data_IF_878844277080
#
_entry.id   IF_878844277080
#
_cell.length_a   1.000
_cell.length_b   1.000
_cell.length_c   1.000
_cell.angle_alpha   90.00
_cell.angle_beta   90.00
_cell.angle_gamma   90.00
#
_symmetry.space_group_name_H-M   'P 1'
#
loop_
_entity.id
_entity.type
_entity.pdbx_description
1 polymer ?
#
# COMPACT_ATOMS: atom_id res chain seq x y z
N UNK A 1 33.71 24.55 8.30
CA UNK A 1 33.29 23.12 7.87
C UNK A 1 31.58 23.19 7.89
N UNK A 2 31.21 23.55 7.02
CA UNK A 2 29.57 23.30 6.83
C UNK A 2 28.98 22.31 7.89
N UNK A 3 27.89 22.03 8.12
CA UNK A 3 27.53 21.18 9.16
C UNK A 3 26.58 20.36 8.17
N UNK A 4 26.93 18.68 8.44
CA UNK A 4 26.65 17.69 6.94
C UNK A 4 24.84 17.80 6.95
N UNK A 5 24.41 17.42 5.96
CA UNK A 5 22.82 16.99 5.98
C UNK A 5 22.49 15.81 6.69
N UNK A 6 22.62 15.97 8.21
CA UNK A 6 22.09 14.66 8.82
C UNK A 6 20.97 14.70 8.22
N UNK A 7 19.85 14.05 7.53
CA UNK A 7 18.89 14.32 7.44
C UNK A 7 18.29 13.47 5.88
N UNK A 8 18.87 12.75 4.53
CA UNK A 8 19.14 12.28 3.24
C UNK A 8 18.59 11.13 3.28
N UNK A 9 17.93 10.49 2.01
CA UNK A 9 18.21 9.31 1.63
C UNK A 9 19.80 8.65 1.54
N UNK A 10 19.89 7.41 2.21
CA UNK A 10 21.50 6.91 2.18
C UNK A 10 22.34 7.26 0.38
N UNK A 11 23.29 8.05 0.42
CA UNK A 11 23.79 8.05 -0.65
C UNK A 11 23.95 7.30 -1.59
N UNK A 12 23.30 6.71 -2.85
CA UNK A 12 23.51 6.56 -4.16
C UNK A 12 24.79 6.20 -4.26
N UNK A 13 25.63 4.82 -4.79
CA UNK A 13 27.05 4.84 -4.76
C UNK A 13 27.33 5.55 -6.17
N UNK A 14 28.18 6.93 -6.15
CA UNK A 14 28.43 7.37 -7.24
C UNK A 14 29.33 6.79 -8.21
N UNK A 15 29.61 5.27 -8.29
CA UNK A 15 29.75 4.69 -9.44
C UNK A 15 29.55 3.10 -9.35
N UNK A 16 28.53 3.01 -10.45
CA UNK A 16 28.30 1.42 -10.91
C UNK A 16 26.98 1.28 -10.29
N UNK A 17 26.12 1.01 -10.80
CA UNK A 17 24.44 -0.02 -10.64
C UNK A 17 25.42 -1.47 -10.52
N UNK A 18 24.71 -2.42 -9.41
CA UNK A 18 25.04 -3.39 -9.39
C UNK A 18 25.70 -4.28 -10.97
N UNK A 19 26.54 -4.83 -11.19
CA UNK A 19 27.09 -5.43 -12.40
C UNK A 19 26.21 -6.46 -12.45
N UNK A 20 25.88 -7.46 -11.91
CA UNK A 20 25.10 -8.24 -11.45
C UNK A 20 23.24 -8.29 -11.74
N UNK A 21 22.82 -6.90 -10.95
CA UNK A 21 21.24 -6.38 -11.35
C UNK A 21 20.84 -5.86 -12.22
N UNK A 22 21.65 -5.34 -13.14
CA UNK A 22 21.35 -4.45 -13.92
C UNK A 22 20.68 -4.84 -15.07
N UNK A 23 21.81 -6.33 -15.54
CA UNK A 23 21.83 -7.07 -16.58
C UNK A 23 19.94 -7.84 -16.57
N UNK A 24 20.10 -7.99 -15.50
CA UNK A 24 18.52 -8.61 -14.92
C UNK A 24 17.64 -8.45 -15.49
N UNK A 25 17.21 -7.07 -15.30
CA UNK A 25 15.95 -5.75 -15.87
C UNK A 25 16.29 -5.92 -16.86
N UNK A 26 17.45 -5.57 -17.67
CA UNK A 26 17.22 -5.52 -19.14
C UNK A 26 17.02 -6.84 -19.78
N UNK A 27 17.35 -8.13 -19.09
CA UNK A 27 17.40 -9.49 -19.75
C UNK A 27 15.77 -9.92 -19.46
N UNK A 28 14.94 -8.89 -18.06
CA UNK A 28 13.14 -9.57 -18.49
C UNK A 28 12.56 -8.95 -19.46
N UNK A 29 12.43 -7.35 -19.63
CA UNK A 29 12.12 -6.35 -20.64
C UNK A 29 12.43 -7.13 -21.95
N UNK A 30 13.89 -7.68 -22.12
CA UNK A 30 14.14 -8.37 -23.41
C UNK A 30 13.23 -9.34 -23.47
N UNK A 31 13.23 -10.55 -22.67
CA UNK A 31 12.13 -11.94 -22.97
C UNK A 31 10.80 -11.69 -22.98
N UNK A 32 10.20 -10.20 -22.33
CA UNK A 32 9.16 -10.22 -22.25
C UNK A 32 8.80 -9.54 -23.67
N UNK A 33 9.45 -8.55 -24.42
CA UNK A 33 9.25 -8.30 -25.74
C UNK A 33 9.30 -9.44 -26.51
N UNK A 34 9.99 -10.53 -26.49
CA UNK A 34 10.40 -11.45 -27.88
C UNK A 34 9.07 -12.70 -27.36
N UNK A 35 8.37 -12.35 -26.57
CA UNK A 35 7.43 -13.19 -26.33
C UNK A 35 5.65 -12.66 -27.10
N UNK A 36 6.00 -11.43 -27.38
CA UNK A 36 4.95 -10.33 -28.11
C UNK A 36 4.53 -11.11 -28.89
N UNK A 37 5.11 -11.73 -29.84
CA UNK A 37 4.25 -12.02 -31.05
C UNK A 37 3.39 -13.31 -31.04
N UNK A 38 4.36 -14.27 -30.20
CA UNK A 38 3.75 -15.62 -29.56
C UNK A 38 2.29 -15.02 -28.79
N UNK A 39 2.36 -14.39 -27.76
CA UNK A 39 0.86 -13.95 -27.19
C UNK A 39 0.39 -12.86 -28.17
N UNK A 40 0.43 -12.50 -29.23
CA UNK A 40 -0.45 -12.07 -30.32
C UNK A 40 -1.67 -12.88 -30.72
N UNK A 41 -0.37 -14.10 -31.20
CA UNK A 41 -0.90 -15.11 -31.79
C UNK A 41 -2.11 -16.77 -31.01
N UNK A 42 -1.33 -16.46 -29.60
CA UNK A 42 -2.11 -17.32 -29.04
C UNK A 42 -3.75 -16.32 -28.50
N UNK A 43 -3.65 -15.05 -28.35
CA UNK A 43 -4.88 -14.33 -28.31
C UNK A 43 -5.65 -14.08 -28.98
N UNK A 44 -5.28 -14.05 -30.85
CA UNK A 44 -5.77 -14.69 -31.82
C UNK A 44 -6.36 -16.03 -31.72
N UNK A 45 -5.78 -16.69 -31.47
CA UNK A 45 -6.55 -18.31 -31.33
C UNK A 45 -7.52 -18.46 -30.36
N UNK A 46 -7.23 -17.90 -29.05
CA UNK A 46 -8.59 -17.96 -27.90
C UNK A 46 -9.95 -17.63 -28.74
N UNK A 47 -9.57 -16.07 -29.15
CA UNK A 47 -10.36 -15.23 -30.10
C UNK A 47 -11.57 -16.55 -30.48
N UNK A 48 -10.35 -17.08 -31.40
CA UNK A 48 -11.12 -17.86 -32.69
C UNK A 48 -12.14 -19.16 -31.92
N UNK A 49 -11.59 -19.98 -30.93
CA UNK A 49 -11.86 -20.62 -30.18
C UNK A 49 -12.88 -20.34 -29.16
N UNK A 50 -12.96 -19.43 -28.78
CA UNK A 50 -14.36 -18.53 -28.07
C UNK A 50 -14.77 -18.35 -28.84
N UNK A 51 -15.12 -18.00 -30.42
CA UNK A 51 -15.97 -17.62 -31.29
C UNK A 51 -17.47 -18.47 -31.29
N UNK A 52 -18.93 -18.70 -31.03
CA UNK A 52 -19.75 -19.11 -31.16
C UNK A 52 -19.60 -19.88 -32.36
N UNK A 53 -19.54 -19.38 -33.59
CA UNK A 53 -19.50 -19.43 -34.90
C UNK A 53 -18.39 -20.08 -35.16
N UNK A 54 -17.53 -20.85 -34.46
CA UNK A 54 -16.58 -21.51 -34.59
C UNK A 54 -17.33 -22.78 -34.30
N UNK A 55 -17.39 -24.12 -35.54
CA UNK A 55 -17.67 -25.61 -34.98
C UNK A 55 -16.73 -26.25 -33.73
N UNK A 56 -15.35 -25.74 -33.64
CA UNK A 56 -14.79 -26.43 -33.16
C UNK A 56 -14.81 -26.01 -31.23
N UNK A 57 -15.39 -24.94 -31.26
CA UNK A 57 -16.18 -23.95 -29.44
C UNK A 57 -16.13 -25.10 -28.42
N UNK A 58 -17.45 -25.95 -29.20
CA UNK A 58 -17.95 -26.89 -28.49
C UNK A 58 -17.44 -28.13 -27.81
N UNK A 59 -16.48 -28.41 -28.76
CA UNK A 59 -15.73 -29.92 -28.74
C UNK A 59 -14.37 -30.05 -27.49
N UNK A 60 -14.34 -30.77 -26.71
CA UNK A 60 -13.18 -30.91 -26.03
C UNK A 60 -11.78 -30.74 -26.10
N UNK A 61 -11.93 -30.55 -27.67
CA UNK A 61 -10.71 -30.69 -28.47
C UNK A 61 -10.15 -29.15 -28.37
N UNK A 62 -11.64 -28.07 -28.71
CA UNK A 62 -11.64 -26.93 -28.65
C UNK A 62 -11.42 -25.79 -27.44
N UNK A 63 -12.37 -26.68 -26.45
CA UNK A 63 -12.10 -26.09 -24.92
C UNK A 63 -10.89 -26.41 -24.64
N UNK A 64 -10.19 -27.43 -24.96
CA UNK A 64 -8.61 -27.53 -24.61
C UNK A 64 -7.36 -27.00 -24.87
N UNK A 65 -8.02 -26.40 -26.21
CA UNK A 65 -7.06 -25.07 -26.88
C UNK A 65 -6.90 -24.15 -26.31
N UNK A 66 -8.23 -23.37 -25.66
CA UNK A 66 -8.49 -22.36 -25.34
C UNK A 66 -8.41 -22.23 -24.04
N UNK A 67 -8.02 -23.41 -22.94
CA UNK A 67 -7.14 -23.51 -21.95
C UNK A 67 -5.86 -23.33 -22.06
N UNK A 68 -5.41 -23.93 -22.86
CA UNK A 68 -3.96 -23.86 -23.23
C UNK A 68 -3.44 -22.72 -23.60
N UNK A 69 -3.91 -21.98 -24.26
CA UNK A 69 -4.01 -20.55 -24.80
C UNK A 69 -4.17 -19.53 -23.24
N UNK A 70 -5.38 -19.64 -22.94
CA UNK A 70 -5.63 -18.88 -21.63
C UNK A 70 -4.18 -19.37 -20.19
N UNK A 71 -3.84 -20.37 -20.07
CA UNK A 71 -2.72 -20.43 -19.70
C UNK A 71 -1.42 -20.21 -20.15
N UNK A 72 -1.41 -20.49 -21.06
CA UNK A 72 0.29 -19.28 -21.96
C UNK A 72 0.03 -17.46 -22.20
N UNK A 73 -1.07 -17.52 -22.30
CA UNK A 73 -1.32 -15.88 -21.94
C UNK A 73 -1.13 -15.31 -20.34
N UNK A 74 -1.80 -16.37 -19.69
CA UNK A 74 -1.70 -15.75 -17.92
C UNK A 74 -0.58 -15.44 -17.79
N UNK A 75 0.11 -17.21 -17.57
CA UNK A 75 1.54 -17.23 -17.43
C UNK A 75 2.92 -16.24 -17.84
N UNK A 76 2.26 -15.65 -19.10
CA UNK A 76 3.52 -14.99 -19.62
C UNK A 76 3.13 -13.20 -19.54
N UNK A 77 1.60 -13.11 -19.36
CA UNK A 77 1.47 -11.36 -19.78
C UNK A 77 2.18 -10.75 -18.51
N UNK A 78 2.32 -9.34 -18.76
CA UNK A 78 2.52 -8.33 -18.19
C UNK A 78 1.09 -7.72 -17.23
N UNK A 79 0.84 -7.80 -16.16
CA UNK A 79 0.36 -7.30 -15.34
C UNK A 79 0.31 -5.77 -15.16
N UNK A 80 -0.79 -4.98 -15.97
CA UNK A 80 -0.70 -3.47 -15.83
C UNK A 80 -1.35 -3.31 -14.75
N UNK A 81 -1.41 -1.80 -14.20
CA UNK A 81 -2.47 -1.24 -13.03
C UNK A 81 -3.73 -1.80 -13.59
N UNK A 82 -4.28 -2.39 -12.64
CA UNK A 82 -5.58 -2.15 -13.16
C UNK A 82 -6.82 -1.46 -12.50
N UNK A 83 -7.74 -1.41 -12.92
CA UNK A 83 -8.75 -0.33 -13.20
C UNK A 83 -9.50 -0.45 -11.49
N UNK A 84 -10.38 0.58 -11.13
CA UNK A 84 -10.62 0.93 -9.85
C UNK A 84 -11.68 -0.23 -9.83
N UNK A 85 -12.19 -0.56 -10.86
CA UNK A 85 -14.42 -1.06 -11.21
C UNK A 85 -14.97 -0.97 -10.39
N UNK A 86 -14.91 0.36 -9.32
CA UNK A 86 -16.11 0.70 -8.73
C UNK A 86 -16.97 1.75 -8.80
N UNK A 87 -18.04 1.36 -9.85
CA UNK A 87 -18.98 2.39 -10.70
C UNK A 87 -20.15 2.75 -10.00
N UNK A 88 -20.14 2.27 -8.90
CA UNK A 88 -21.61 2.81 -7.77
C UNK A 88 -21.33 2.17 -6.51
N UNK A 89 -22.07 2.12 -5.49
CA UNK A 89 -21.79 2.38 -4.19
C UNK A 89 -23.43 2.54 -3.88
N UNK A 90 -23.50 1.51 -2.30
CA UNK A 90 -24.84 1.80 -1.35
C UNK A 90 -24.88 2.78 -0.95
N UNK A 91 -25.37 4.06 -0.75
CA UNK A 91 -25.65 4.91 0.67
C UNK A 91 -27.34 4.72 1.13
N UNK A 92 -27.04 4.80 2.40
CA UNK A 92 -28.63 4.58 2.86
C UNK A 92 -29.91 3.88 2.25
N UNK A 93 -29.39 2.51 1.32
CA UNK A 93 -30.26 1.39 0.96
C UNK A 93 -30.45 2.21 -0.59
N UNK A 94 -29.91 3.32 -0.83
CA UNK A 94 -29.75 3.72 -2.92
C UNK A 94 -28.64 3.66 -3.46
N UNK A 95 -28.74 3.16 -4.74
CA UNK A 95 -27.52 2.91 -5.46
C UNK A 95 -27.41 4.22 -5.87
N UNK A 96 -25.91 4.57 -5.54
CA UNK A 96 -25.41 6.01 -6.20
C UNK A 96 -23.96 5.54 -6.80
N UNK A 97 -24.00 6.20 -8.68
CA UNK A 97 -22.86 6.22 -9.29
C UNK A 97 -21.32 6.37 -8.55
N UNK A 98 -20.61 6.55 -8.82
CA UNK A 98 -19.24 6.64 -8.37
C UNK A 98 -18.71 7.05 -9.16
N UNK A 99 -17.71 8.29 -9.08
CA UNK A 99 -16.69 8.83 -10.63
C UNK A 99 -15.26 9.10 -9.63
N UNK A 100 -14.62 8.30 -10.10
CA UNK A 100 -12.89 8.66 -10.06
C UNK A 100 -12.37 9.48 -10.29
N UNK A 101 -12.03 10.69 -9.06
CA UNK A 101 -11.44 12.06 -9.88
C UNK A 101 -10.09 12.44 -8.89
N UNK A 102 -8.53 12.74 -9.72
CA UNK A 102 -7.70 13.52 -8.92
C UNK A 102 -7.71 14.37 -8.60
N UNK A 103 -7.95 15.04 -7.29
CA UNK A 103 -7.86 16.22 -6.54
C UNK A 103 -6.38 17.11 -6.24
N UNK A 104 -5.87 16.28 -6.42
CA UNK A 104 -4.55 16.07 -6.41
C UNK A 104 -3.08 15.87 -7.05
N UNK A 105 -2.07 16.46 -7.86
CA UNK A 105 -1.49 15.36 -8.30
C UNK A 105 0.26 15.63 -7.75
N UNK A 106 1.29 15.19 -7.98
CA UNK A 106 2.63 15.09 -8.08
C UNK A 106 3.35 13.99 -8.79
N UNK A 107 4.34 14.02 -9.55
CA UNK A 107 5.08 13.28 -10.06
C UNK A 107 5.12 11.65 -9.57
N UNK A 108 5.25 11.69 -7.96
CA UNK A 108 4.78 10.36 -7.88
C UNK A 108 3.86 9.59 -7.41
N UNK A 109 2.62 10.54 -7.16
CA UNK A 109 1.22 10.40 -6.57
C UNK A 109 0.36 10.96 -7.00
N UNK A 110 -1.11 10.31 -7.14
CA UNK A 110 -2.05 11.24 -7.07
C UNK A 110 -3.02 10.95 -5.77
N UNK A 111 -3.83 11.97 -5.76
CA UNK A 111 -4.73 12.35 -4.97
C UNK A 111 -6.09 11.69 -5.16
N UNK A 112 -6.90 10.10 -5.41
CA UNK A 112 -8.15 10.12 -5.78
C UNK A 112 -9.14 9.99 -5.39
N UNK A 113 -10.23 10.86 -5.44
CA UNK A 113 -11.64 10.95 -4.91
C UNK A 113 -12.58 10.23 -5.46
N UNK A 114 -13.32 9.04 -4.53
CA UNK A 114 -14.41 8.60 -5.12
C UNK A 114 -15.52 9.55 -5.17
N UNK A 115 -15.88 10.39 -6.09
CA UNK A 115 -17.30 11.37 -6.15
C UNK A 115 -18.04 10.44 -5.93
N UNK A 116 -19.40 10.25 -5.50
CA UNK A 116 -20.51 9.68 -5.23
C UNK A 116 -21.75 11.09 -5.45
N UNK A 117 -21.84 10.16 -6.58
CA UNK A 117 -23.01 11.26 -7.19
C UNK A 117 -24.40 11.39 -7.46
N UNK A 118 -24.77 11.95 -5.85
CA UNK A 118 -25.73 12.19 -5.31
C UNK A 118 -27.01 13.25 -6.26
N UNK A 119 -28.32 12.75 -6.33
CA UNK A 119 -28.87 13.52 -6.98
C UNK A 119 -29.84 14.66 -6.19
N UNK A 120 -29.66 14.47 -4.96
CA UNK A 120 -30.01 15.16 -3.53
C UNK A 120 -28.96 14.93 -2.35
N UNK A 121 -28.89 16.18 -1.81
CA UNK A 121 -27.33 16.80 -0.88
C UNK A 121 -27.86 15.51 0.64
N UNK A 122 -27.21 14.66 1.07
CA UNK A 122 -27.11 13.72 2.00
C UNK A 122 -27.89 15.02 3.55
N UNK A 123 -28.79 13.76 3.89
CA UNK A 123 -28.89 14.54 5.76
C UNK A 123 -28.11 15.46 6.95
N UNK A 124 -27.01 14.88 6.64
CA UNK A 124 -25.62 14.97 7.19
C UNK A 124 -24.24 14.45 6.87
N UNK A 125 -23.48 15.60 6.53
CA UNK A 125 -22.37 15.43 6.20
C UNK A 125 -21.69 14.08 6.76
N UNK A 126 -21.36 13.31 5.68
CA UNK A 126 -20.41 12.42 6.04
C UNK A 126 -18.59 12.35 6.52
N UNK A 127 -18.28 11.30 7.25
CA UNK A 127 -16.76 11.57 7.81
C UNK A 127 -15.69 11.51 6.51
N UNK A 128 -14.39 12.64 6.40
CA UNK A 128 -13.92 12.10 5.11
C UNK A 128 -12.72 11.55 5.75
N UNK A 129 -12.33 10.43 4.54
CA UNK A 129 -11.34 9.87 5.07
C UNK A 129 -10.16 9.78 3.82
N UNK A 130 -8.96 10.15 4.38
CA UNK A 130 -7.74 9.71 3.74
C UNK A 130 -6.99 8.56 3.80
N UNK A 131 -7.00 7.48 2.74
CA UNK A 131 -6.40 6.28 2.80
C UNK A 131 -5.09 6.14 2.25
N UNK A 132 -4.38 6.09 3.04
CA UNK A 132 -3.19 6.30 2.72
C UNK A 132 -2.60 4.64 2.48
N UNK A 133 -2.35 4.36 1.05
CA UNK A 133 -2.14 2.87 0.34
C UNK A 133 -0.46 2.80 0.43
N UNK A 134 -0.25 1.17 0.91
CA UNK A 134 1.08 1.43 1.05
C UNK A 134 2.11 1.00 -0.12
N UNK A 135 3.37 1.46 -0.28
CA UNK A 135 3.97 1.58 -1.34
C UNK A 135 5.11 0.70 -1.47
N UNK A 136 4.50 -0.89 -1.65
CA UNK A 136 5.65 -2.09 -1.10
C UNK A 136 5.64 -2.80 -2.91
N UNK A 137 5.33 -2.23 -3.71
CA UNK A 137 5.36 -2.98 -4.82
C UNK A 137 4.08 -3.09 -5.44
N UNK A 138 3.00 -2.68 -4.99
CA UNK A 138 1.72 -3.41 -5.79
C UNK A 138 1.09 -1.59 -5.64
N UNK A 139 0.09 -1.80 -6.83
CA UNK A 139 -1.25 -0.48 -6.98
C UNK A 139 -1.44 -0.39 -5.96
N UNK A 140 -2.50 0.81 -5.41
CA UNK A 140 -3.40 1.61 -4.63
C UNK A 140 -4.63 0.40 -5.00
N UNK A 141 -5.29 -0.28 -5.81
CA UNK A 141 -5.40 -0.93 -6.44
C UNK A 141 -6.15 -2.22 -5.52
N UNK A 142 -4.71 -2.84 -4.79
CA UNK A 142 -4.78 -3.58 -4.01
C UNK A 142 -5.44 -3.43 -2.82
N UNK A 143 -6.12 -1.97 -2.27
CA UNK A 143 -6.97 -1.59 -1.52
C UNK A 143 -8.51 -1.62 -2.11
N UNK A 144 -8.96 -1.74 -3.47
CA UNK A 144 -10.30 -1.96 -4.05
C UNK A 144 -11.37 -2.26 -3.00
N UNK A 145 -11.12 -3.32 -2.60
CA UNK A 145 -11.78 -4.06 -0.99
C UNK A 145 -11.86 -2.71 0.09
N UNK A 146 -11.08 -2.11 0.44
CA UNK A 146 -11.21 -1.31 1.60
C UNK A 146 -12.06 -0.31 1.02
N UNK A 147 -11.58 0.43 -0.11
CA UNK A 147 -12.37 1.47 -0.46
C UNK A 147 -13.85 1.63 -0.29
N UNK A 148 -14.29 0.20 -1.80
CA UNK A 148 -15.48 -0.24 -1.54
C UNK A 148 -16.08 -0.67 -0.13
N UNK A 149 -15.34 -0.76 1.09
CA UNK A 149 -16.04 -0.80 2.46
C UNK A 149 -16.30 0.13 2.79
N UNK A 150 -15.58 1.29 2.76
CA UNK A 150 -15.97 2.86 3.30
C UNK A 150 -16.77 3.69 2.59
N UNK A 151 -16.92 3.67 1.20
CA UNK A 151 -17.86 4.30 0.39
C UNK A 151 -19.15 4.29 0.67
N UNK A 152 -19.84 3.31 1.50
CA UNK A 152 -21.09 3.88 1.78
C UNK A 152 -21.39 5.10 2.93
N UNK A 153 -20.48 4.91 3.90
CA UNK A 153 -20.67 5.91 4.90
C UNK A 153 -19.41 6.98 5.03
N UNK A 154 -18.41 6.78 4.25
CA UNK A 154 -17.77 8.26 4.43
C UNK A 154 -17.32 8.69 2.71
N UNK A 155 -16.79 9.92 2.61
CA UNK A 155 -16.09 10.62 1.49
C UNK A 155 -14.61 9.93 1.26
N UNK A 156 -14.35 9.03 0.41
CA UNK A 156 -13.14 8.34 0.28
C UNK A 156 -12.03 8.76 -0.51
N UNK A 157 -11.07 8.90 -0.02
CA UNK A 157 -9.68 9.81 -0.56
C UNK A 157 -8.71 8.44 -0.60
N UNK A 158 -7.79 8.39 -1.69
CA UNK A 158 -6.60 7.54 -1.39
C UNK A 158 -5.53 7.72 -2.22
N UNK A 159 -4.20 7.56 -1.60
CA UNK A 159 -2.94 7.89 -2.61
C UNK A 159 -3.40 6.48 -3.57
N UNK A 160 -2.81 7.54 -4.88
CA UNK A 160 -2.81 6.34 -6.14
C UNK A 160 -1.15 6.72 -6.37
N UNK A 161 -0.02 5.61 -6.19
CA UNK A 161 1.07 5.81 -6.39
C UNK A 161 1.73 5.75 -7.48
N UNK A 162 2.40 6.33 -8.39
CA UNK A 162 2.86 5.99 -9.63
C UNK A 162 4.00 4.89 -9.72
N UNK A 163 3.96 4.23 -10.41
CA UNK A 163 5.09 3.28 -11.40
C UNK A 163 6.61 4.27 -10.94
N UNK A 164 7.78 3.87 -10.28
CA UNK A 164 8.84 4.62 -10.44
C UNK A 164 9.38 4.46 -11.69
N UNK A 165 9.75 3.60 -12.80
CA UNK A 165 10.25 3.39 -14.28
C UNK A 165 8.83 4.31 -15.12
N UNK A 166 7.70 4.98 -14.35
CA UNK A 166 6.90 5.79 -15.47
C UNK A 166 7.70 7.23 -15.25
N UNK A 167 8.32 7.96 -14.50
CA UNK A 167 8.15 8.86 -13.62
C UNK A 167 10.09 9.40 -14.19
N UNK A 168 9.81 10.06 -15.29
CA UNK A 168 11.35 11.04 -15.64
C UNK A 168 12.02 11.49 -14.78
N UNK A 169 13.26 11.47 -14.87
CA UNK A 169 14.42 11.85 -14.43
C UNK A 169 14.24 13.56 -14.21
N UNK A 170 13.90 13.86 -14.97
CA UNK A 170 13.71 15.22 -15.06
C UNK A 170 12.82 15.77 -13.82
N UNK A 171 11.85 15.08 -13.16
CA UNK A 171 11.17 15.24 -12.02
C UNK A 171 11.04 14.77 -10.85
N UNK A 172 12.60 14.98 -10.82
CA UNK A 172 13.30 14.62 -9.59
C UNK A 172 13.02 13.65 -8.96
N UNK A 173 14.14 13.30 -7.18
CA UNK A 173 14.04 12.37 -6.93
C UNK A 173 12.79 11.89 -5.89
N UNK A 174 12.20 10.87 -5.29
CA UNK A 174 11.53 10.48 -4.45
C UNK A 174 12.12 9.60 -3.54
N UNK A 175 11.97 10.09 -1.70
CA UNK A 175 12.61 9.70 -0.96
C UNK A 175 11.47 9.48 0.33
N UNK A 176 12.03 9.19 1.36
CA UNK A 176 11.04 8.67 2.36
C UNK A 176 10.20 10.35 3.08
N UNK A 177 11.13 11.17 2.76
CA UNK A 177 10.72 12.46 3.28
C UNK A 177 9.94 13.08 2.36
N UNK A 178 10.13 12.89 0.87
CA UNK A 178 9.18 13.46 -0.10
C UNK A 178 7.68 12.64 0.25
N UNK A 179 7.70 11.39 0.42
CA UNK A 179 6.86 10.60 1.12
C UNK A 179 5.51 11.29 2.03
N UNK A 180 6.51 11.90 2.85
CA UNK A 180 6.43 12.39 4.61
C UNK A 180 5.41 13.73 4.07
N UNK A 181 6.22 14.64 3.35
CA UNK A 181 5.82 15.61 2.41
C UNK A 181 4.23 15.59 1.84
N UNK A 182 3.92 14.99 0.64
CA UNK A 182 2.82 14.68 0.16
C UNK A 182 2.00 14.31 1.38
N UNK A 183 2.02 13.90 2.08
CA UNK A 183 0.74 13.22 3.28
C UNK A 183 0.38 14.25 3.82
N UNK A 184 1.61 15.28 4.28
CA UNK A 184 0.78 16.76 4.40
C UNK A 184 0.31 17.28 3.52
N UNK A 185 0.90 17.79 2.67
CA UNK A 185 0.23 18.41 1.34
C UNK A 185 -1.31 18.06 0.99
N UNK A 186 -1.19 16.50 0.98
CA UNK A 186 -2.77 15.77 0.80
C UNK A 186 -3.51 16.27 1.84
N UNK A 187 -3.50 16.27 2.87
CA UNK A 187 -4.05 16.92 4.51
C UNK A 187 -4.32 18.69 4.38
N UNK A 188 -3.40 18.99 3.85
CA UNK A 188 -3.66 20.07 3.63
C UNK A 188 -4.66 20.66 2.55
N UNK A 189 -4.19 20.22 1.49
CA UNK A 189 -5.45 20.06 0.00
C UNK A 189 -6.70 19.66 0.87
N UNK A 190 -6.99 18.44 1.85
CA UNK A 190 -8.56 18.19 2.49
C UNK A 190 -9.04 19.40 3.49
N UNK A 191 -7.71 20.19 4.08
CA UNK A 191 -8.42 21.06 4.89
C UNK A 191 -8.76 20.93 6.20
N UNK A 192 -8.11 19.85 6.90
CA UNK A 192 -9.07 19.73 8.29
C UNK A 192 -9.99 18.64 8.04
N UNK A 193 -10.56 18.70 9.33
CA UNK A 193 -11.74 18.13 9.36
C UNK A 193 -11.86 16.44 8.48
N UNK A 194 -10.67 15.68 8.86
CA UNK A 194 -10.34 14.44 7.66
C UNK A 194 -9.72 13.35 8.72
N UNK A 195 -10.45 12.02 9.12
CA UNK A 195 -9.85 11.20 9.31
C UNK A 195 -8.30 10.69 8.10
N UNK A 196 -6.83 10.16 9.03
CA UNK A 196 -6.70 9.37 8.13
C UNK A 196 -6.23 8.36 8.50
N UNK A 197 -5.91 7.61 7.20
CA UNK A 197 -6.06 6.18 7.82
C UNK A 197 -4.75 5.30 7.06
N UNK A 198 -4.05 4.38 7.74
CA UNK A 198 -2.73 4.05 6.97
C UNK A 198 -2.93 2.74 6.99
N UNK A 199 -2.38 1.45 5.99
CA UNK A 199 -2.68 0.39 5.64
C UNK A 199 -0.96 0.32 5.44
N UNK A 200 -0.64 -0.97 6.72
CA UNK A 200 0.91 -1.79 6.60
C UNK A 200 1.97 -0.46 6.76
N UNK A 201 2.91 -0.92 5.55
CA UNK A 201 4.06 0.50 5.36
C UNK A 201 3.88 1.64 5.62
N UNK A 202 2.87 2.55 5.47
CA UNK A 202 2.46 4.01 5.19
C UNK A 202 2.52 4.42 6.98
N UNK A 203 2.11 3.56 7.57
CA UNK A 203 2.03 3.55 8.99
C UNK A 203 2.92 4.80 9.75
N UNK A 204 4.67 4.70 9.45
CA UNK A 204 5.48 5.25 9.45
C UNK A 204 4.86 6.64 8.60
N UNK A 205 5.73 7.18 8.32
CA UNK A 205 5.68 8.22 7.35
C UNK A 205 4.34 8.83 7.62
N UNK A 206 2.54 8.71 7.85
CA UNK A 206 1.57 8.90 8.57
C UNK A 206 2.11 9.10 9.93
N UNK A 207 2.48 8.85 11.00
CA UNK A 207 2.79 9.03 12.12
C UNK A 207 4.15 10.17 12.10
N UNK A 208 5.01 10.24 11.27
CA UNK A 208 5.77 11.22 11.20
C UNK A 208 5.34 12.77 10.85
N UNK A 209 4.81 12.65 9.51
CA UNK A 209 3.43 13.49 9.08
C UNK A 209 1.93 14.26 9.89
N UNK A 210 1.85 13.48 11.11
CA UNK A 210 0.75 14.12 12.07
C UNK A 210 1.64 14.57 13.21
N UNK A 211 2.79 13.99 13.49
CA UNK A 211 3.91 14.62 14.56
C UNK A 211 4.33 16.23 14.15
N UNK A 212 4.81 16.19 12.71
CA UNK A 212 5.45 17.61 12.56
C UNK A 212 4.32 18.32 12.32
N UNK A 213 3.12 17.90 12.14
CA UNK A 213 2.24 18.88 11.78
C UNK A 213 1.72 19.34 12.77
N UNK A 214 1.56 18.12 14.57
CA UNK A 214 1.40 18.65 15.74
C UNK A 214 2.22 19.61 16.39
N UNK A 215 3.18 19.34 15.58
CA UNK A 215 4.91 20.17 16.43
C UNK A 215 4.87 21.74 15.76
N UNK A 216 4.46 21.98 14.71
CA UNK A 216 4.18 23.25 13.97
C UNK A 216 2.42 23.73 14.17
N UNK A 217 1.99 22.93 15.12
CA UNK A 217 0.29 23.67 15.53
C UNK A 217 -0.54 23.83 13.96
N UNK A 218 0.19 23.01 12.99
CA UNK A 218 -0.97 22.93 11.47
C UNK A 218 -2.53 22.89 11.48
N UNK A 219 -3.04 24.07 11.59
CA UNK A 219 -4.68 24.33 11.52
C UNK A 219 -5.03 22.99 10.48
N UNK A 220 -4.63 22.26 9.66
CA UNK A 220 -5.39 21.13 9.03
C UNK A 220 -4.89 19.52 9.60
N UNK A 221 -4.07 19.86 10.62
CA UNK A 221 -4.05 18.23 11.48
C UNK A 221 -5.21 17.23 10.99
N UNK A 222 -5.34 16.29 11.08
CA UNK A 222 -6.37 15.26 10.83
C UNK A 222 -6.90 15.24 12.13
N UNK A 223 -8.32 14.70 12.55
CA UNK A 223 -8.98 14.84 13.65
C UNK A 223 -8.91 13.20 14.26
N UNK A 224 -8.84 12.38 13.63
CA UNK A 224 -7.84 11.24 13.88
C UNK A 224 -7.23 10.12 12.83
N UNK A 225 -6.24 9.43 13.67
CA UNK A 225 -5.26 8.69 12.68
C UNK A 225 -5.46 7.14 13.07
N UNK A 226 -5.55 6.25 11.87
CA UNK A 226 -5.94 4.91 12.02
C UNK A 226 -4.56 4.21 11.55
N UNK A 227 -3.75 3.31 12.29
CA UNK A 227 -2.81 2.56 11.46
C UNK A 227 -3.44 0.95 11.44
N UNK A 228 -2.95 0.00 10.48
CA UNK A 228 -3.46 -1.25 10.54
C UNK A 228 -2.14 -2.37 10.04
N UNK A 229 -1.62 -2.71 10.89
CA UNK A 229 -0.68 -3.53 10.34
C UNK A 229 0.41 -2.86 10.02
N UNK A 230 0.90 -1.91 10.55
CA UNK A 230 2.08 -0.80 10.76
C UNK A 230 3.13 -1.49 11.12
N UNK A 231 5.00 -1.34 10.66
CA UNK A 231 5.90 -1.54 10.98
C UNK A 231 6.37 -0.32 11.57
N UNK A 232 5.92 0.00 12.73
CA UNK A 232 6.14 1.06 13.90
C UNK A 232 7.27 0.66 14.82
N UNK A 233 7.09 -0.42 15.76
CA UNK A 233 8.54 -0.74 16.04
C UNK A 233 8.85 -2.03 15.92
N UNK A 234 9.31 -2.52 14.74
CA UNK A 234 9.60 -3.58 14.53
C UNK A 234 10.82 -4.69 15.23
N UNK A 235 10.95 -4.12 16.46
CA UNK A 235 11.69 -4.73 17.40
C UNK A 235 10.41 -5.63 18.37
N UNK A 236 9.32 -5.42 17.94
CA UNK A 236 8.59 -6.36 19.41
C UNK A 236 8.14 -7.47 18.00
N UNK A 237 7.90 -8.35 18.97
CA UNK A 237 7.94 -9.41 18.05
C UNK A 237 8.31 -9.82 16.56
N UNK A 238 9.65 -9.74 15.97
CA UNK A 238 10.07 -9.81 15.06
C UNK A 238 9.64 -10.84 13.87
N UNK A 239 9.34 -10.64 12.95
CA UNK A 239 8.95 -11.28 11.61
C UNK A 239 10.01 -12.12 10.97
N UNK A 240 9.98 -12.54 9.86
CA UNK A 240 11.36 -13.13 9.19
C UNK A 240 11.76 -12.13 8.03
N UNK A 241 10.77 -11.04 7.70
CA UNK A 241 11.04 -9.98 7.10
C UNK A 241 11.82 -9.03 8.16
N UNK A 242 11.56 -8.64 9.04
CA UNK A 242 12.29 -7.68 9.94
C UNK A 242 14.01 -8.24 10.37
N UNK A 243 14.17 -10.16 10.65
CA UNK A 243 15.16 -10.92 10.68
C UNK A 243 16.41 -10.28 9.79
N UNK A 244 15.88 -10.16 8.35
CA UNK A 244 16.66 -10.72 7.33
C UNK A 244 17.02 -8.58 6.94
N UNK A 245 16.15 -8.11 7.22
CA UNK A 245 16.67 -6.50 7.50
C UNK A 245 18.01 -5.83 8.01
N UNK A 246 17.57 -6.62 9.04
CA UNK A 246 18.76 -6.39 10.58
C UNK A 246 20.01 -7.49 10.17
N UNK A 247 19.92 -8.91 9.27
CA UNK A 247 21.11 -9.32 9.01
C UNK A 247 21.97 -8.79 7.85
N UNK A 248 21.15 -7.98 6.90
CA UNK A 248 21.68 -8.33 5.42
C UNK A 248 22.46 -6.43 5.51
N UNK A 249 21.46 -5.87 6.27
CA UNK A 249 21.62 -4.27 6.30
C UNK A 249 21.67 -3.78 5.21
N UNK A 250 21.97 -2.74 5.20
CA UNK A 250 21.25 -1.59 4.17
C UNK A 250 22.37 -1.74 2.85
N UNK A 251 23.74 -1.83 2.89
CA UNK A 251 24.55 -1.95 1.85
C UNK A 251 24.25 -3.49 0.74
N UNK A 252 24.16 -4.49 1.50
CA UNK A 252 23.47 -5.56 1.15
C UNK A 252 22.37 -5.41 -0.50
N UNK A 253 21.33 -4.69 0.40
CA UNK A 253 20.04 -4.34 -0.66
C UNK A 253 20.28 -3.31 -1.50
N UNK A 254 21.23 -2.13 -1.47
CA UNK A 254 21.61 -1.17 -2.35
C UNK A 254 22.88 -1.89 -3.42
N UNK A 255 23.25 -3.14 -3.25
CA UNK A 255 24.07 -4.00 -4.21
C UNK A 255 23.84 -5.20 -4.80
N UNK A 256 22.31 -5.53 -4.09
CA UNK A 256 21.33 -7.20 -4.49
C UNK A 256 20.33 -6.83 -5.40
N UNK A 257 19.44 -5.35 -5.02
CA UNK A 257 18.02 -5.08 -5.34
C UNK A 257 17.87 -4.12 -6.13
N UNK A 258 18.18 -3.11 -6.34
CA UNK A 258 18.63 -1.86 -7.07
C UNK A 258 19.17 -2.04 -8.39
N UNK A 259 18.39 -1.27 -9.38
CA UNK A 259 18.87 -1.76 -10.97
C UNK A 259 18.06 -0.14 -11.53
N UNK A 260 18.93 -0.08 -12.56
CA UNK A 260 18.46 1.20 -13.51
C UNK A 260 17.47 0.60 -14.43
N UNK A 261 16.33 1.47 -14.71
CA UNK A 261 15.21 1.16 -15.61
C UNK A 261 16.14 1.41 -16.77
N UNK A 262 15.29 0.34 -17.75
CA UNK A 262 15.62 0.33 -18.58
C UNK A 262 14.69 1.11 -20.33
N UNK A 263 15.23 1.37 -21.14
CA UNK A 263 14.85 1.67 -22.18
C UNK A 263 14.09 0.96 -22.44
N UNK A 264 12.43 1.16 -23.41
CA UNK A 264 12.20 2.52 -23.36
C UNK A 264 11.22 3.63 -22.11
N UNK A 265 11.03 3.11 -21.16
CA UNK A 265 10.28 3.51 -19.88
C UNK A 265 10.71 4.69 -19.75
N UNK A 266 9.83 5.95 -19.58
CA UNK A 266 10.14 7.49 -19.47
C UNK A 266 11.48 8.11 -18.25
N UNK A 267 10.90 7.06 -16.93
CA UNK A 267 12.34 7.02 -15.88
C UNK A 267 13.65 6.33 -16.23
N UNK A 268 13.97 6.17 -17.62
CA UNK A 268 15.39 5.20 -18.09
C UNK A 268 15.76 6.17 -17.34
N UNK A 269 17.41 4.96 -16.89
CA UNK A 269 18.43 5.37 -15.78
C UNK A 269 17.96 5.60 -14.93
N UNK A 270 16.91 5.73 -14.10
CA UNK A 270 16.23 6.07 -12.62
C UNK A 270 17.19 4.25 -12.27
N UNK A 271 17.06 4.82 -11.04
CA UNK A 271 17.81 3.75 -9.64
C UNK A 271 15.86 3.45 -9.51
N UNK A 272 15.55 1.96 -8.75
CA UNK A 272 14.89 1.57 -8.80
C UNK A 272 15.19 0.21 -8.10
N UNK A 273 13.36 -0.40 -7.05
CA UNK A 273 13.72 -1.74 -6.67
C UNK A 273 12.24 -2.16 -7.83
N UNK A 274 12.79 -2.65 -8.69
CA UNK A 274 11.86 -3.57 -9.33
C UNK A 274 10.35 -4.78 -8.58
N UNK A 275 9.38 -4.34 -8.98
CA UNK A 275 8.62 -4.94 -8.99
C UNK A 275 8.48 -6.51 -8.91
N UNK A 276 8.63 -6.57 -10.18
CA UNK A 276 9.26 -7.90 -10.00
C UNK A 276 10.32 -8.90 -8.94
N UNK A 277 11.03 -8.24 -8.78
CA UNK A 277 11.70 -8.76 -8.43
C UNK A 277 11.72 -8.61 -6.61
N UNK A 278 10.85 -7.60 -5.87
CA UNK A 278 10.21 -7.45 -4.77
C UNK A 278 9.09 -8.90 -5.03
N UNK A 279 8.21 -9.33 -5.82
CA UNK A 279 7.31 -10.12 -6.16
C UNK A 279 8.73 -11.98 -5.67
N UNK A 280 9.35 -11.50 -6.37
CA UNK A 280 10.24 -13.08 -6.12
C UNK A 280 10.50 -12.81 -4.98
N UNK A 281 11.31 -12.06 -4.08
CA UNK A 281 11.71 -11.81 -2.65
C UNK A 281 10.89 -12.40 -2.11
N UNK A 282 9.97 -11.83 -2.19
CA UNK A 282 8.52 -12.44 -0.85
C UNK A 282 8.47 -13.92 -1.24
N UNK A 283 8.13 -14.23 -2.28
CA UNK A 283 7.95 -15.81 -2.95
C UNK A 283 9.12 -16.26 -2.35
N UNK A 284 10.38 -15.92 -2.44
CA UNK A 284 11.78 -16.47 -2.07
C UNK A 284 11.52 -16.37 -0.46
N UNK A 285 11.29 -15.78 0.12
CA UNK A 285 11.87 -15.78 1.98
C UNK A 285 10.73 -17.12 2.34
N UNK A 286 10.03 -17.73 1.66
CA UNK A 286 9.20 -18.73 2.01
C UNK A 286 9.64 -20.10 1.10
N UNK A 287 10.70 -19.85 0.53
CA UNK A 287 11.58 -20.62 -0.41
C UNK A 287 11.50 -22.46 0.03
N UNK A 288 10.78 -22.80 1.17
CA UNK A 288 10.47 -24.66 1.36
C UNK A 288 9.71 -25.06 0.91
N UNK A 289 9.53 -24.47 -0.64
CA UNK A 289 8.05 -25.46 -1.69
C UNK A 289 8.47 -24.62 -3.00
N UNK A 290 8.96 -24.40 -3.61
CA UNK A 290 8.92 -23.88 -5.21
C UNK A 290 7.60 -24.92 -5.73
N UNK A 291 6.77 -23.89 -5.91
CA UNK A 291 5.75 -24.13 -6.97
C UNK A 291 3.94 -24.44 -6.09
N UNK A 292 4.65 -24.85 -5.11
CA UNK A 292 3.31 -24.83 -4.28
C UNK A 292 3.12 -23.97 -3.46
N UNK A 293 4.39 -22.91 -3.32
CA UNK A 293 4.34 -21.25 -2.30
C UNK A 293 3.42 -20.51 -3.22
N UNK A 294 3.02 -20.68 -4.05
CA UNK A 294 2.27 -19.16 -4.65
C UNK A 294 0.86 -19.65 -3.93
N UNK A 295 -0.17 -20.84 -4.14
CA UNK A 295 -0.80 -21.47 -3.38
C UNK A 295 -0.47 -21.10 -1.70
N UNK A 296 0.08 -21.71 -1.54
CA UNK A 296 0.38 -21.66 0.22
C UNK A 296 0.89 -20.01 0.75
N UNK A 297 1.15 -19.16 -0.02
CA UNK A 297 1.48 -17.88 0.30
C UNK A 297 -0.20 -17.13 0.18
N UNK A 298 -0.53 -17.23 -0.66
CA UNK A 298 -2.35 -16.99 -0.45
C UNK A 298 -2.88 -17.91 0.47
N UNK A 299 -2.71 -19.35 0.20
CA UNK A 299 -3.72 -19.69 1.31
C UNK A 299 -3.44 -19.10 2.85
N UNK A 300 -1.93 -18.25 3.42
CA UNK A 300 -2.23 -17.96 4.02
C UNK A 300 -2.07 -16.48 4.21
N UNK A 301 -2.25 -15.58 2.99
CA UNK A 301 -3.12 -13.91 2.89
C UNK A 301 -4.25 -13.83 3.33
N UNK A 302 -4.79 -15.47 2.62
CA UNK A 302 -6.75 -14.76 2.98
C UNK A 302 -7.22 -16.27 3.77
N UNK A 303 -6.21 -16.99 4.78
CA UNK A 303 -6.73 -17.66 5.23
C UNK A 303 -7.51 -17.03 6.39
N UNK A 304 -9.33 -18.09 6.24
CA UNK A 304 -10.09 -17.32 7.23
C UNK A 304 -10.95 -16.57 6.63
N UNK A 305 -10.91 -15.44 5.47
CA UNK A 305 -11.58 -14.57 4.94
C UNK A 305 -12.97 -14.90 3.83
N UNK A 306 -12.91 -16.61 3.93
CA UNK A 306 -14.14 -17.28 2.90
C UNK A 306 -14.76 -16.79 2.18
N UNK A 307 -13.75 -16.21 0.98
CA UNK A 307 -14.23 -16.02 -0.15
C UNK A 307 -14.06 -16.74 -1.32
N UNK A 308 -14.79 -16.77 -2.81
CA UNK A 308 -15.47 -17.59 -3.82
C UNK A 308 -13.82 -17.49 -4.64
N UNK A 309 -13.86 -18.51 -5.87
CA UNK A 309 -13.09 -18.83 -6.85
C UNK A 309 -12.56 -17.57 -7.79
N UNK A 310 -13.63 -16.97 -8.05
CA UNK A 310 -13.94 -15.57 -9.16
C UNK A 310 -12.48 -14.36 -8.20
N UNK A 311 -13.21 -13.87 -7.02
CA UNK A 311 -12.31 -13.13 -6.49
C UNK A 311 -10.92 -13.27 -6.28
N UNK A 312 -10.62 -14.74 -6.23
CA UNK A 312 -9.28 -15.30 -6.47
C UNK A 312 -9.17 -15.16 -7.72
N UNK A 313 -8.89 -15.01 -8.81
CA UNK A 313 -8.64 -14.40 -9.83
C UNK A 313 -8.28 -13.12 -10.16
N UNK A 314 -8.84 -12.37 -9.76
CA UNK A 314 -8.86 -11.02 -10.08
C UNK A 314 -7.76 -10.38 -8.93
N UNK A 315 -8.53 -10.82 -7.78
CA UNK A 315 -7.24 -10.70 -6.86
C UNK A 315 -5.36 -10.84 -7.52
N UNK A 316 -5.36 -12.34 -7.68
CA UNK A 316 -4.27 -12.40 -8.15
C UNK A 316 -3.66 -11.90 -9.41
N UNK A 317 -4.72 -11.19 -10.04
CA UNK A 317 -3.99 -10.57 -11.00
C UNK A 317 -3.64 -9.20 -10.76
N UNK A 318 -4.78 -8.54 -9.54
CA UNK A 318 -4.15 -7.52 -8.58
C UNK A 318 -2.24 -7.47 -7.97
N UNK A 319 -2.65 -8.92 -7.54
CA UNK A 319 -1.66 -9.23 -6.47
C UNK A 319 0.05 -9.64 -7.82
N UNK A 320 -0.30 -9.77 -9.34
CA UNK A 320 0.94 -9.81 -10.18
C UNK A 320 1.14 -8.37 -11.01
N UNK A 321 0.35 -7.37 -10.61
CA UNK A 321 0.30 -5.74 -10.96
C UNK A 321 1.43 -5.50 -10.07
N UNK A 322 2.22 -5.51 -10.57
CA UNK A 322 3.73 -4.53 -9.59
C UNK A 322 4.12 -3.40 -10.04
N UNK A 323 4.64 -2.47 -9.50
CA UNK A 323 4.88 -0.89 -9.40
C UNK A 323 6.79 -1.11 -9.00
N UNK A 324 7.66 -0.46 -9.77
CA UNK A 324 9.09 -0.35 -9.39
C UNK A 324 8.88 1.09 -8.14
N UNK A 325 9.67 0.66 -7.04
CA UNK A 325 9.56 1.85 -5.87
C UNK A 325 11.32 2.76 -6.53
N UNK A 326 11.47 3.72 -6.10
CA UNK A 326 12.58 4.31 -6.19
C UNK A 326 13.42 4.19 -5.15
N UNK A 327 14.83 3.94 -5.46
CA UNK A 327 15.76 3.56 -4.68
C UNK A 327 16.17 4.42 -3.73
N UNK A 328 15.75 5.28 -3.53
CA UNK A 328 16.27 6.60 -2.57
C UNK A 328 14.83 6.20 -1.29
N UNK A 329 13.54 6.03 -1.95
CA UNK A 329 12.58 5.59 -1.15
C UNK A 329 12.67 4.67 -0.30
N UNK A 330 13.28 3.52 -1.19
CA UNK A 330 13.06 1.78 -0.47
C UNK A 330 14.45 2.02 0.37
N UNK A 331 15.42 2.34 0.11
CA UNK A 331 16.71 2.46 0.95
C UNK A 331 16.88 3.35 2.15
N UNK A 332 15.89 4.43 2.12
CA UNK A 332 15.90 5.12 2.96
C UNK A 332 14.39 4.40 4.06
N UNK A 333 13.34 3.68 3.64
CA UNK A 333 12.53 3.21 4.56
C UNK A 333 13.21 2.02 4.72
N UNK A 334 14.16 1.53 4.35
CA UNK A 334 14.69 -0.10 5.34
C UNK A 334 15.80 0.38 6.15
N UNK A 335 16.68 1.35 5.90
CA UNK A 335 16.79 2.23 6.87
C UNK A 335 16.52 2.81 8.59
N UNK A 336 15.81 3.45 7.80
CA UNK A 336 15.66 4.30 8.86
C UNK A 336 14.32 3.34 9.76
N UNK A 337 14.00 2.74 8.89
CA UNK A 337 12.35 2.00 9.68
C UNK A 337 12.88 0.31 10.35
N UNK A 338 13.63 -0.65 9.63
CA UNK A 338 13.72 -1.93 9.97
C UNK A 338 15.10 -2.07 10.03
N UNK A 339 16.47 -1.54 10.29
CA UNK A 339 17.98 -1.32 10.71
C UNK A 339 17.61 -0.18 11.83
N UNK A 340 17.69 0.96 11.71
CA UNK A 340 17.97 1.73 12.68
C UNK A 340 16.95 1.97 13.89
N UNK A 341 15.57 1.64 13.18
CA UNK A 341 14.28 1.93 14.23
C UNK A 341 14.40 2.90 14.48
N UNK A 342 14.14 4.20 13.70
CA UNK A 342 14.80 5.68 14.29
C UNK A 342 13.41 6.28 14.87
N UNK A 343 12.00 6.18 14.27
CA UNK A 343 11.07 6.90 14.71
C UNK A 343 10.69 6.11 16.51
N UNK A 344 10.42 4.58 16.98
CA UNK A 344 10.33 4.17 18.24
C UNK A 344 11.79 4.49 18.66
N UNK A 345 12.92 4.86 18.45
CA UNK A 345 13.50 5.49 19.48
C UNK A 345 13.90 6.93 19.28
N UNK A 346 13.23 7.41 19.00
CA UNK A 346 13.09 8.84 18.64
C UNK A 346 13.82 9.55 17.57
N UNK A 347 15.04 8.74 17.05
CA UNK A 347 15.91 8.37 16.03
C UNK A 347 15.61 9.60 14.94
N UNK A 348 13.99 9.41 14.42
CA UNK A 348 13.83 9.77 13.01
C UNK A 348 13.92 11.55 12.90
N UNK A 349 13.98 11.65 12.32
CA UNK A 349 14.38 13.09 11.30
C UNK A 349 13.51 13.49 10.00
N UNK A 350 12.72 14.39 9.81
CA UNK A 350 12.41 14.65 8.64
C UNK A 350 12.99 16.33 8.51
N UNK A 351 13.80 16.09 6.99
CA UNK A 351 14.04 17.49 6.43
C UNK A 351 15.21 17.92 7.83
N UNK A 352 15.98 17.57 8.24
CA UNK A 352 16.86 17.52 9.38
C UNK A 352 16.05 18.55 10.67
N UNK A 353 14.26 17.87 10.61
CA UNK A 353 13.62 18.39 12.20
C UNK A 353 12.98 17.14 12.69
N UNK A 354 13.55 17.08 14.17
CA UNK A 354 13.21 15.83 14.85
C UNK A 354 11.43 15.84 14.80
N UNK A 355 11.22 14.36 14.63
CA UNK A 355 9.95 13.86 14.80
C UNK A 355 9.92 13.26 15.99
N UNK A 356 8.34 14.02 16.55
CA UNK A 356 8.55 13.86 18.06
C UNK A 356 6.89 13.26 17.94
N UNK A 357 6.58 12.20 18.45
CA UNK A 357 5.03 11.92 18.17
C UNK A 357 4.70 12.50 19.73
N UNK A 358 5.41 12.37 20.71
CA UNK A 358 5.16 12.92 21.90
C UNK A 358 4.20 14.18 22.25
N UNK A 359 3.99 14.83 21.30
CA UNK A 359 3.76 16.39 20.30
C UNK A 359 2.29 16.11 20.36
N UNK A 360 1.84 15.27 19.81
CA UNK A 360 0.76 14.97 19.27
C UNK A 360 -0.73 14.48 20.11
N UNK A 361 -1.49 15.56 20.07
CA UNK A 361 -2.38 15.86 21.32
C UNK A 361 -3.92 16.11 20.75
N UNK A 362 -4.23 16.26 19.53
CA UNK A 362 -5.29 16.68 18.88
C UNK A 362 -5.99 15.78 18.32
N UNK A 363 -4.93 14.95 17.98
CA UNK A 363 -5.07 13.55 16.67
C UNK A 363 -5.81 12.50 17.85
N UNK A 364 -7.16 11.77 17.34
CA UNK A 364 -7.36 10.98 18.19
C UNK A 364 -6.69 9.54 17.16
N UNK A 365 -5.77 8.46 18.27
CA UNK A 365 -5.20 7.29 17.38
C UNK A 365 -6.26 6.26 17.43
N UNK A 366 -6.24 5.10 16.08
CA UNK A 366 -6.48 4.13 16.68
C UNK A 366 -5.38 2.55 15.95
N UNK A 367 -5.21 1.45 16.69
CA UNK A 367 -4.50 1.09 16.10
C UNK A 367 -4.80 -1.03 15.84
N UNK A 368 -5.43 -1.26 14.65
CA UNK A 368 -5.56 -2.38 14.01
C UNK A 368 -4.26 -3.29 13.85
N UNK A 369 -4.17 -4.59 14.19
CA UNK A 369 -3.46 -5.55 14.44
C UNK A 369 -4.18 -7.00 13.92
N UNK A 370 -3.50 -7.95 13.30
CA UNK A 370 -4.03 -9.15 12.90
C UNK A 370 -3.70 -10.44 14.16
N UNK A 371 -4.06 -11.26 14.28
CA UNK A 371 -3.39 -12.28 15.63
C UNK A 371 -2.88 -13.26 14.86
N UNK A 372 -2.71 -13.44 13.62
CA UNK A 372 -2.03 -14.21 12.70
C UNK A 372 -0.72 -13.76 11.94
N UNK A 373 -0.61 -11.97 11.83
CA UNK A 373 -0.10 -11.08 11.17
C UNK A 373 1.69 -11.63 10.94
N UNK A 374 1.96 -12.56 10.01
CA UNK A 374 3.11 -12.71 9.96
C UNK A 374 3.99 -11.84 9.15
N UNK A 375 3.73 -10.32 8.91
CA UNK A 375 4.46 -9.47 7.86
C UNK A 375 4.65 -8.80 9.19
N UNK A 376 3.67 -8.00 9.79
CA UNK A 376 4.00 -6.88 10.83
C UNK A 376 3.23 -7.49 12.34
N UNK A 377 4.16 -7.87 12.81
CA UNK A 377 4.01 -9.15 14.19
C UNK A 377 2.98 -8.02 15.30
N UNK A 378 2.37 -8.78 15.79
CA UNK A 378 1.88 -8.29 17.23
C UNK A 378 2.62 -7.47 18.06
N UNK A 379 1.81 -5.95 18.26
CA UNK A 379 2.45 -5.27 18.99
C UNK A 379 3.38 -4.39 18.43
N UNK A 380 3.45 -4.46 16.69
CA UNK A 380 4.36 -3.44 16.37
C UNK A 380 3.57 -1.90 16.02
N UNK A 381 2.58 -1.91 15.75
CA UNK A 381 1.65 -0.72 15.50
C UNK A 381 0.90 -0.37 16.87
N UNK A 382 0.41 -1.23 17.64
CA UNK A 382 0.68 -0.78 19.07
C UNK A 382 1.50 0.14 19.85
N UNK A 383 2.69 -0.28 19.65
CA UNK A 383 3.55 0.50 19.69
C UNK A 383 3.79 1.86 19.63
N UNK A 384 2.77 2.75 18.76
CA UNK A 384 2.23 4.10 18.65
C UNK A 384 1.94 4.58 19.87
N UNK A 385 1.02 3.67 20.91
CA UNK A 385 0.09 4.59 21.75
C UNK A 385 1.32 5.01 23.13
N UNK A 386 2.58 4.18 22.73
CA UNK A 386 3.60 4.73 23.51
C UNK A 386 4.46 5.65 23.28
N UNK A 387 4.30 6.06 22.32
CA UNK A 387 5.62 7.16 20.90
C UNK A 387 4.37 8.09 21.34
N UNK A 388 3.24 8.11 20.93
CA UNK A 388 1.76 9.22 21.05
C UNK A 388 1.58 9.54 22.61
N UNK A 389 2.25 9.75 23.53
CA UNK A 389 1.97 9.63 25.23
C UNK A 389 1.01 10.76 25.62
N UNK A 390 1.01 11.80 24.70
CA UNK A 390 -0.04 12.77 25.20
C UNK A 390 -1.35 13.06 24.84
N UNK A 391 -1.80 11.70 23.78
CA UNK A 391 -2.82 11.64 23.50
C UNK A 391 -3.77 11.39 24.55
N UNK A 392 -4.67 11.71 25.17
CA UNK A 392 -5.35 10.89 26.12
C UNK A 392 -6.15 9.12 25.73
N UNK A 393 -6.27 8.57 27.32
CA UNK A 393 -6.55 7.15 27.29
C UNK A 393 -7.87 6.99 26.41
N UNK A 394 -9.10 8.13 26.83
CA UNK A 394 -10.07 8.08 25.97
C UNK A 394 -9.93 8.38 24.55
N UNK A 395 -9.02 8.65 24.12
CA UNK A 395 -8.80 8.80 22.26
C UNK A 395 -7.96 8.21 21.92
N UNK A 396 -7.82 6.92 22.68
CA UNK A 396 -6.94 5.87 22.17
C UNK A 396 -7.60 4.86 22.09
N UNK A 397 -7.72 3.75 21.06
CA UNK A 397 -8.16 2.66 20.69
C UNK A 397 -7.25 1.74 19.89
N UNK A 398 -7.52 0.35 20.63
CA UNK A 398 -6.07 -0.36 20.34
C UNK A 398 -6.82 -1.80 20.00
N UNK A 399 -7.14 -2.34 18.56
CA UNK A 399 -7.90 -3.65 18.13
C UNK A 399 -7.01 -4.44 17.55
N UNK A 400 -7.01 -5.69 17.99
CA UNK A 400 -6.37 -7.00 17.57
C UNK A 400 -7.82 -7.95 16.97
N UNK A 401 -7.39 -8.08 15.62
CA UNK A 401 -8.48 -8.76 14.80
C UNK A 401 -8.54 -10.24 15.07
N UNK A 402 -8.79 -11.11 15.59
CA UNK A 402 -8.47 -13.13 15.48
C UNK A 402 -9.43 -13.36 14.78
N UNK A 403 -7.87 -14.31 14.50
CA UNK A 403 -7.99 -15.22 13.31
C UNK A 403 -7.40 -15.24 11.59
N UNK A 404 -7.01 -13.77 11.82
CA UNK A 404 -6.71 -12.86 10.53
C UNK A 404 -4.87 -13.03 10.23
N UNK A 405 -4.95 -13.14 8.92
CA UNK A 405 -3.09 -12.45 9.16
C UNK A 405 -3.01 -11.01 8.64
N UNK A 406 -1.90 -10.92 8.12
CA UNK A 406 -1.96 -9.63 7.59
C UNK A 406 -3.02 -8.75 6.20
N UNK A 407 -3.16 -9.75 5.91
CA UNK A 407 -4.36 -9.15 4.54
C UNK A 407 -5.95 -9.13 4.74
N UNK A 408 -6.00 -9.95 5.85
CA UNK A 408 -7.39 -9.98 6.56
C UNK A 408 -7.40 -8.82 7.53
N UNK A 409 -6.41 -8.00 7.99
CA UNK A 409 -6.65 -6.82 8.92
C UNK A 409 -7.46 -5.90 8.13
N UNK A 410 -7.21 -5.28 6.56
CA UNK A 410 -7.45 -4.27 5.56
C UNK A 410 -8.50 -4.73 4.54
N UNK A 411 -8.69 -5.88 4.30
CA UNK A 411 -9.90 -6.74 3.01
C UNK A 411 -10.57 -8.09 3.57
N UNK A 412 -10.95 -8.54 3.02
CA UNK A 412 -11.94 -9.42 3.01
C UNK A 412 -13.37 -9.00 4.07
N UNK A 413 -13.93 -10.24 3.86
CA UNK A 413 -15.35 -10.47 4.64
C UNK A 413 -15.19 -9.88 6.27
N UNK A 414 -14.27 -10.05 6.99
CA UNK A 414 -14.06 -9.96 8.31
C UNK A 414 -13.58 -8.42 8.28
N UNK A 415 -12.92 -8.32 7.69
CA UNK A 415 -12.88 -6.90 7.34
C UNK A 415 -13.76 -5.96 6.91
N UNK A 416 -14.80 -6.15 6.13
CA UNK A 416 -15.42 -5.47 5.90
C UNK A 416 -16.94 -5.28 7.26
N UNK A 417 -17.06 -6.47 7.66
CA UNK A 417 -18.29 -6.69 8.74
C UNK A 417 -17.51 -6.81 10.45
N UNK A 418 -16.28 -6.74 10.62
CA UNK A 418 -16.04 -6.85 11.71
C UNK A 418 -15.02 -5.48 11.94
N UNK A 419 -14.33 -4.85 11.19
CA UNK A 419 -12.85 -3.55 11.03
C UNK A 419 -13.32 -2.67 11.07
N UNK A 420 -14.09 -2.55 9.70
CA UNK A 420 -14.69 -1.27 8.80
C UNK A 420 -15.79 -0.39 9.94
N UNK A 421 -16.65 -1.32 10.52
CA UNK A 421 -17.72 -0.94 11.76
C UNK A 421 -16.95 -0.11 13.21
N UNK A 422 -16.11 -0.50 13.31
CA UNK A 422 -15.25 -0.29 14.36
C UNK A 422 -14.52 1.04 14.04
N UNK A 423 -13.96 1.31 12.96
CA UNK A 423 -13.03 2.37 12.54
C UNK A 423 -14.02 3.72 12.08
N UNK A 424 -15.64 3.25 11.67
CA UNK A 424 -16.34 4.35 11.54
C UNK A 424 -16.67 4.97 12.77
N UNK A 425 -16.84 3.81 13.78
CA UNK A 425 -17.68 4.22 15.11
C UNK A 425 -16.36 5.12 15.70
N UNK A 426 -15.05 4.82 15.70
CA UNK A 426 -14.19 5.99 16.28
C UNK A 426 -13.69 6.84 15.36
N UNK A 427 -14.05 7.09 13.90
CA UNK A 427 -14.06 8.14 12.94
C UNK A 427 -14.94 8.95 13.59
N UNK A 428 -16.49 8.70 14.11
CA UNK A 428 -17.53 9.09 14.40
C UNK A 428 -17.76 10.00 15.56
N UNK A 429 -16.94 9.41 16.61
CA UNK A 429 -16.51 9.48 18.13
C UNK A 429 -15.37 10.56 18.15
N UNK A 430 -14.63 10.46 17.02
CA UNK A 430 -13.23 11.77 17.10
C UNK A 430 -13.86 12.60 16.90
N UNK A 431 -14.85 13.10 15.83
CA UNK A 431 -15.44 14.07 14.98
C UNK A 431 -16.56 14.73 16.18
N UNK A 432 -16.32 14.19 17.51
CA UNK A 432 -17.69 14.50 18.86
C UNK A 432 -16.82 14.50 19.82
N UNK A 433 -16.06 15.56 20.26
CA UNK A 433 -15.29 15.22 21.52
C UNK A 433 -16.26 15.18 22.59
N UNK A 434 -17.73 15.70 22.81
CA UNK A 434 -18.70 15.07 23.98
C UNK A 434 -19.25 13.16 23.81
N UNK A 435 -19.11 12.68 22.61
CA UNK A 435 -19.31 11.55 22.94
C UNK A 435 -18.64 10.56 23.46
N UNK A 436 -17.26 10.68 23.44
CA UNK A 436 -16.29 10.43 23.85
C UNK A 436 -16.05 10.53 25.54
N UNK A 437 -16.43 11.38 26.28
CA UNK A 437 -16.78 11.48 27.69
C UNK A 437 -17.82 10.75 28.15
N UNK A 438 -18.64 10.27 27.42
CA UNK A 438 -19.97 9.50 28.35
C UNK A 438 -19.04 7.81 28.12
N UNK A 439 -18.46 7.25 27.02
CA UNK A 439 -18.01 6.48 26.91
C UNK A 439 -17.09 5.76 27.92
N UNK A 440 -16.06 6.75 28.45
CA UNK A 440 -15.14 6.56 29.53
C UNK A 440 -15.91 6.71 30.67
N UNK A 441 -16.94 6.95 31.01
CA UNK A 441 -17.96 6.74 32.46
C UNK A 441 -18.52 5.72 32.41
N UNK A 442 -18.72 4.61 31.66
CA UNK A 442 -19.26 3.27 31.63
C UNK A 442 -18.62 2.16 31.61
#
# INVERSE_FOLDING_TARGET
>A
MPIGEFGGAPPLAAEGSPVLTTPMYWMYEMAHAALNPARAVTDATKLLFQNPLNPWTRTEVGKSVAAACELFERTTRRYGKPEWGLDDTEVNGIRVPVEVRSVWEKPFCRLLYFDRKFTRPLRSPQPRVLIVAPMSGHYATLLRGTVEAFLPAHEVYITDWADARMVPLSDGRFDLDDYIDYVIEMLHVLGGNTHVMAVCQPSVPVVAAVSIMEARRDPFVPTSMTLMGGPIDTRRNPTAVNNLAQERGIDWFRNHVITKVPFPHPGMMRDVYPGFLQLNGFISMNLDRHMDAHKQLFAHLVKGDGDLVDKHREFYDEYLAVMDLSAEYYLQTVDTVFVKHSLPKGEMTHRGTRVDPSKVTRVALMTVEGENDDISGLGQTEATHALCSAIPDHRRVHYVQKGVGHYGVFNGSRFKSEIVPRIHDFMVSAANPSSLQARAAE
#
